data_IF_924056003029
#
_entry.id   IF_924056003029
#
_cell.length_a   1.000
_cell.length_b   1.000
_cell.length_c   1.000
_cell.angle_alpha   90.00
_cell.angle_beta   90.00
_cell.angle_gamma   90.00
#
_symmetry.space_group_name_H-M   'P 1'
#
loop_
_entity.id
_entity.type
_entity.pdbx_description
1 polymer ?
#
# COMPACT_ATOMS: atom_id res chain seq x y z
N UNK A 1 4.17 -3.70 -11.87
CA UNK A 1 3.09 -4.56 -11.85
C UNK A 1 2.02 -3.52 -12.80
N UNK A 2 1.70 -4.18 -13.88
CA UNK A 2 0.84 -3.88 -14.76
C UNK A 2 -1.29 -4.02 -14.11
N UNK A 3 -1.61 -2.99 -12.97
CA UNK A 3 -2.94 -3.22 -12.76
C UNK A 3 -3.62 -2.13 -13.07
N UNK A 4 -5.00 -2.27 -13.26
CA UNK A 4 -6.05 -0.96 -14.24
C UNK A 4 -6.74 -0.66 -12.05
N UNK A 5 -6.23 0.51 -12.42
CA UNK A 5 -6.54 1.40 -11.44
C UNK A 5 -7.99 2.37 -11.56
N UNK A 6 -8.36 2.30 -12.50
CA UNK A 6 -9.20 3.05 -13.17
C UNK A 6 -10.68 2.43 -12.32
N UNK A 7 -11.39 3.29 -11.38
CA UNK A 7 -12.38 3.53 -10.41
C UNK A 7 -12.42 2.47 -9.77
N UNK A 8 -11.32 2.47 -8.57
CA UNK A 8 -10.18 1.89 -7.69
C UNK A 8 -10.22 2.18 -6.46
N UNK A 9 -10.55 2.08 -5.55
CA UNK A 9 -10.23 2.67 -4.39
C UNK A 9 -8.73 2.19 -3.76
N UNK A 10 -7.97 3.32 -4.06
CA UNK A 10 -6.02 2.89 -3.33
C UNK A 10 -5.76 3.54 -2.23
N UNK A 11 -5.45 2.37 -0.93
CA UNK A 11 -4.53 2.72 -0.09
C UNK A 11 -2.76 2.92 -0.25
N UNK A 12 -2.41 3.84 0.54
CA UNK A 12 -0.96 3.67 0.16
C UNK A 12 -0.53 3.83 1.63
N UNK A 13 0.07 3.22 2.18
CA UNK A 13 0.56 2.84 3.48
C UNK A 13 1.83 3.27 3.52
N UNK A 14 2.78 3.94 4.58
CA UNK A 14 3.36 5.04 4.89
C UNK A 14 4.03 5.24 3.65
N UNK A 15 3.22 6.60 3.41
CA UNK A 15 3.79 6.89 1.78
C UNK A 15 4.38 7.63 1.80
N UNK A 16 5.33 8.08 2.39
CA UNK A 16 6.77 9.14 2.57
C UNK A 16 6.50 10.34 1.52
N UNK A 17 6.85 10.61 0.36
CA UNK A 17 6.52 11.48 -0.68
C UNK A 17 5.17 11.98 -1.24
N UNK A 18 4.56 10.72 -1.10
CA UNK A 18 3.02 10.26 -1.82
C UNK A 18 3.00 9.90 -3.29
N UNK A 19 4.62 9.90 -3.72
CA UNK A 19 4.75 9.17 -5.31
C UNK A 19 4.36 8.46 -5.19
N UNK A 20 4.04 6.83 -4.85
CA UNK A 20 2.76 5.74 -5.27
C UNK A 20 1.53 6.30 -5.38
N UNK A 21 0.94 7.14 -4.49
CA UNK A 21 -0.46 7.78 -4.13
C UNK A 21 -1.05 8.66 -5.51
N UNK A 22 0.26 9.62 -5.66
CA UNK A 22 0.45 10.36 -6.72
C UNK A 22 0.09 9.59 -8.47
N UNK A 23 0.50 8.52 -8.45
CA UNK A 23 0.82 7.76 -9.33
C UNK A 23 -0.06 6.97 -9.60
N UNK A 24 -0.56 6.54 -8.54
CA UNK A 24 -2.32 5.77 -8.38
C UNK A 24 -3.32 6.87 -9.13
N UNK A 25 -3.39 7.88 -8.25
CA UNK A 25 -4.25 9.18 -8.82
C UNK A 25 -4.22 9.53 -10.23
N UNK A 26 -3.14 9.56 -10.81
CA UNK A 26 -2.70 10.18 -12.22
C UNK A 26 -3.35 8.62 -13.00
N UNK A 27 -3.31 7.72 -12.90
CA UNK A 27 -4.08 6.23 -13.40
C UNK A 27 -5.44 6.47 -13.41
N UNK A 28 -6.08 6.76 -12.71
CA UNK A 28 -7.74 7.37 -12.53
C UNK A 28 -7.77 6.69 -11.16
N UNK A 29 -7.45 6.47 -10.52
CA UNK A 29 -8.23 6.00 -9.22
C UNK A 29 -9.28 6.61 -8.88
N UNK A 30 -10.13 5.89 -7.85
CA UNK A 30 -11.32 7.09 -7.94
C UNK A 30 -11.26 7.13 -6.89
N UNK A 31 -10.54 6.83 -5.53
CA UNK A 31 -9.97 7.76 -4.54
C UNK A 31 -8.52 7.63 -3.95
N UNK A 32 -7.46 7.82 -3.54
CA UNK A 32 -6.56 7.36 -3.10
C UNK A 32 -6.31 8.31 -1.15
N UNK A 33 -5.98 7.20 -0.31
CA UNK A 33 -6.10 7.46 0.85
C UNK A 33 -4.44 6.96 1.37
N UNK A 34 -3.81 8.34 1.53
CA UNK A 34 -1.96 7.71 2.10
C UNK A 34 -2.53 7.98 3.75
N UNK A 35 -1.56 7.27 4.67
CA UNK A 35 -0.59 7.59 5.87
C UNK A 35 0.44 7.66 5.59
N UNK A 36 1.02 8.25 6.48
CA UNK A 36 2.76 8.26 7.34
C UNK A 36 2.07 8.90 8.42
N UNK A 37 3.01 8.06 9.39
CA UNK A 37 3.44 8.59 11.10
C UNK A 37 4.00 9.99 11.13
N UNK A 38 5.31 9.87 10.11
CA UNK A 38 6.01 11.52 9.95
C UNK A 38 5.21 12.64 9.19
N UNK A 39 5.17 13.66 10.55
CA UNK A 39 4.62 14.81 9.86
C UNK A 39 5.38 15.40 8.25
N UNK A 40 6.24 15.43 8.55
CA UNK A 40 6.70 16.34 7.51
C UNK A 40 6.94 14.94 6.15
N UNK A 41 6.43 13.87 6.22
CA UNK A 41 5.95 13.34 5.35
C UNK A 41 4.66 13.11 4.56
N UNK A 42 3.76 13.57 5.80
CA UNK A 42 2.70 14.14 5.42
C UNK A 42 2.22 15.43 4.62
N UNK A 43 2.87 16.15 4.82
CA UNK A 43 3.55 17.35 4.42
C UNK A 43 3.73 17.72 3.03
N UNK A 44 4.97 16.80 2.55
CA UNK A 44 5.52 16.51 1.16
C UNK A 44 4.61 16.10 1.13
N UNK A 45 3.74 14.84 0.64
CA UNK A 45 3.11 14.31 0.09
C UNK A 45 1.62 15.52 -0.52
N UNK A 46 0.85 16.03 0.60
CA UNK A 46 -0.14 17.26 0.30
C UNK A 46 0.39 18.01 -0.66
N UNK A 47 1.36 18.48 -0.84
CA UNK A 47 2.26 19.29 -1.54
C UNK A 47 2.88 19.38 -2.88
N UNK A 48 3.00 17.87 -3.07
CA UNK A 48 3.69 17.01 -4.36
C UNK A 48 2.42 16.48 -4.75
N UNK A 49 1.33 16.16 -4.28
CA UNK A 49 -0.02 15.88 -4.68
C UNK A 49 -0.96 17.86 -5.33
N UNK A 50 -0.48 18.33 -4.62
CA UNK A 50 -0.75 19.43 -5.46
C UNK A 50 -0.26 20.37 -6.70
N UNK A 51 1.07 19.84 -6.65
CA UNK A 51 2.10 20.36 -7.51
C UNK A 51 1.85 19.11 -9.17
N UNK A 52 1.20 17.96 -8.52
CA UNK A 52 0.69 17.79 -9.84
C UNK A 52 -0.65 17.42 -9.92
N UNK A 53 -1.11 18.19 -9.85
CA UNK A 53 -2.66 18.25 -9.74
C UNK A 53 -3.56 16.79 -9.32
N UNK A 54 -3.26 16.04 -8.75
CA UNK A 54 -4.14 15.45 -8.12
C UNK A 54 -4.68 15.21 -6.72
N UNK A 55 -5.46 14.82 -6.57
CA UNK A 55 -6.18 14.42 -5.03
C UNK A 55 -5.89 13.55 -4.01
N UNK A 56 -5.23 13.42 -2.71
CA UNK A 56 -4.72 12.42 -1.63
C UNK A 56 -5.57 13.02 -0.68
N UNK A 57 -5.80 11.79 -0.34
CA UNK A 57 -6.24 11.92 1.58
C UNK A 57 -5.45 11.84 2.19
N UNK A 58 -4.65 12.79 2.36
CA UNK A 58 -3.57 12.23 3.17
C UNK A 58 -3.66 12.50 5.01
N UNK A 59 -3.62 10.95 5.67
CA UNK A 59 -3.48 11.20 7.39
C UNK A 59 -2.56 11.19 7.98
N UNK A 60 -2.11 11.42 8.79
CA UNK A 60 -1.00 11.75 9.99
C UNK A 60 -0.85 10.39 10.74
N UNK A 61 -0.67 9.50 11.07
CA UNK A 61 -0.55 8.75 12.13
C UNK A 61 0.46 7.21 10.77
N UNK A 62 -0.04 5.89 12.18
CA UNK A 62 0.02 4.31 12.14
C UNK A 62 -0.88 3.63 11.49
N UNK A 63 -1.18 2.37 11.14
CA UNK A 63 -2.12 1.41 10.66
C UNK A 63 -3.62 1.95 11.75
N UNK A 64 -3.05 2.40 12.50
CA UNK A 64 -4.58 2.30 13.72
C UNK A 64 -5.66 3.29 12.80
N UNK A 65 -4.82 4.59 12.10
CA UNK A 65 -5.94 5.17 11.23
C UNK A 65 -6.76 4.21 10.56
N UNK A 66 -6.88 3.39 9.98
CA UNK A 66 -7.44 2.54 9.07
C UNK A 66 -8.62 2.49 9.62
N UNK A 67 -8.67 2.31 10.99
CA UNK A 67 -10.12 2.05 11.71
C UNK A 67 -10.92 3.22 11.85
N UNK A 68 -10.67 4.74 11.38
CA UNK A 68 -11.44 5.59 11.25
C UNK A 68 -11.75 6.22 9.61
N UNK A 69 -11.17 4.93 8.79
CA UNK A 69 -11.14 5.29 7.06
C UNK A 69 -12.51 4.07 7.22
N UNK A 70 -13.19 4.97 6.29
CA UNK A 70 -14.58 3.85 5.77
C UNK A 70 -14.19 3.26 5.02
N UNK A 71 -14.97 1.67 4.56
CA UNK A 71 -15.25 1.32 3.58
C UNK A 71 -14.07 -0.13 3.28
N UNK A 72 -13.69 -0.16 2.12
CA UNK A 72 -12.83 -1.19 1.64
C UNK A 72 -11.85 -0.46 0.37
N UNK A 73 -10.53 -0.74 0.71
CA UNK A 73 -9.78 -0.60 -1.00
C UNK A 73 -9.61 -1.63 -1.40
N UNK A 74 -9.61 -1.66 -2.89
CA UNK A 74 -9.11 -2.72 -4.25
C UNK A 74 -7.51 -2.95 -4.37
N UNK A 75 -6.67 -1.95 -3.93
CA UNK A 75 -5.60 -1.54 -4.21
C UNK A 75 -5.13 -1.59 -2.85
N UNK A 76 -3.94 -2.28 -2.03
CA UNK A 76 -3.47 -1.64 -0.97
C UNK A 76 -1.76 -1.50 -1.45
N UNK A 77 -1.03 -0.54 -1.63
CA UNK A 77 0.72 -0.41 -1.57
C UNK A 77 1.07 -0.35 -0.59
N UNK A 78 1.98 -0.96 -0.21
CA UNK A 78 2.95 -0.20 1.33
C UNK A 78 4.76 -0.72 0.72
N UNK A 79 5.18 0.21 0.54
CA UNK A 79 6.62 0.53 0.12
C UNK A 79 7.57 0.56 1.81
N UNK A 80 8.04 -0.29 2.36
CA UNK A 80 8.04 -0.53 3.88
C UNK A 80 8.35 -1.27 4.34
N UNK A 81 9.84 -1.64 4.84
CA UNK A 81 10.30 -2.79 5.38
C UNK A 81 9.59 -3.91 6.12
N UNK A 82 10.39 -5.10 5.88
CA UNK A 82 9.75 -6.39 6.76
C UNK A 82 9.31 -6.35 7.89
N UNK A 83 9.74 -5.60 9.09
CA UNK A 83 9.51 -5.68 10.53
C UNK A 83 8.34 -4.86 10.47
N UNK A 84 8.19 -3.77 9.89
CA UNK A 84 6.21 -2.83 9.46
C UNK A 84 5.36 -3.93 8.85
N UNK A 85 5.64 -4.33 7.70
CA UNK A 85 4.78 -5.34 7.23
C UNK A 85 4.28 -6.80 7.84
N UNK A 86 5.17 -7.31 8.42
CA UNK A 86 4.57 -7.91 9.69
C UNK A 86 3.97 -7.70 10.76
N UNK A 87 4.06 -6.59 10.90
CA UNK A 87 3.15 -5.90 12.50
C UNK A 87 1.75 -5.69 11.21
N UNK A 88 1.95 -4.63 10.31
CA UNK A 88 0.50 -4.08 9.97
C UNK A 88 -0.17 -5.14 8.95
N UNK A 89 0.51 -6.11 8.30
CA UNK A 89 -0.56 -6.76 7.16
C UNK A 89 -2.04 -7.14 8.24
N UNK A 90 -2.35 -7.67 9.38
CA UNK A 90 -3.45 -7.89 9.57
C UNK A 90 -4.64 -6.54 9.50
N UNK A 91 -3.90 -5.62 9.78
CA UNK A 91 -4.72 -4.40 9.70
C UNK A 91 -5.44 -3.75 8.14
N UNK A 92 -4.25 -4.35 7.49
CA UNK A 92 -4.55 -4.13 5.84
C UNK A 92 -5.44 -5.40 5.55
N UNK A 93 -5.25 -6.44 5.69
CA UNK A 93 -6.33 -7.50 5.53
C UNK A 93 -7.59 -6.88 5.77
N UNK A 94 -7.99 -6.13 7.04
CA UNK A 94 -9.28 -5.91 7.54
C UNK A 94 -10.06 -4.87 6.55
N UNK A 95 -9.04 -4.06 5.41
CA UNK A 95 -9.75 -3.18 5.06
C UNK A 95 -9.85 -3.51 3.02
N UNK A 96 -9.63 -4.89 3.30
CA UNK A 96 -9.70 -5.75 2.02
C UNK A 96 -11.07 -6.75 1.80
N UNK A 97 -11.47 -6.70 0.60
CA UNK A 97 -12.44 -7.24 -0.31
C UNK A 97 -11.71 -8.69 -0.92
N UNK A 98 -12.69 -9.48 -1.39
CA UNK A 98 -12.18 -10.93 -1.56
C UNK A 98 -11.50 -10.57 -3.10
N UNK A 99 -11.58 -9.52 -3.63
CA UNK A 99 -10.99 -8.94 -5.04
C UNK A 99 -10.12 -8.40 -5.02
N UNK A 100 -9.47 -7.89 -3.54
CA UNK A 100 -8.13 -6.76 -3.26
C UNK A 100 -7.35 -7.27 -3.47
N UNK A 101 -6.30 -6.42 -3.80
CA UNK A 101 -4.76 -6.93 -4.07
C UNK A 101 -3.82 -6.00 -3.07
N UNK A 102 -2.63 -6.42 -2.46
CA UNK A 102 -1.79 -5.66 -2.16
C UNK A 102 -0.39 -5.87 -2.81
N UNK A 103 0.21 -4.73 -2.63
CA UNK A 103 1.46 -4.67 -3.81
C UNK A 103 2.41 -4.16 -2.70
N UNK A 104 3.41 -5.40 -2.23
CA UNK A 104 4.21 -4.54 -1.21
C UNK A 104 5.80 -5.03 -1.57
N UNK A 105 6.67 -3.80 -1.22
CA UNK A 105 8.01 -3.49 -1.53
C UNK A 105 8.52 -2.64 -0.23
N UNK A 106 9.81 -2.63 -0.90
CA UNK A 106 10.85 -1.73 0.32
C UNK A 106 11.57 -3.00 1.20
N UNK A 107 11.31 -3.91 0.50
CA UNK A 107 12.31 -5.48 1.08
C UNK A 107 13.04 -6.32 0.84
N UNK A 108 14.04 -7.18 0.94
CA UNK A 108 14.96 -8.05 0.25
C UNK A 108 14.41 -9.53 0.12
N UNK A 109 14.78 -10.08 -1.05
CA UNK A 109 14.40 -10.89 -1.06
C UNK A 109 14.07 -12.28 -0.27
N UNK A 110 15.71 -12.24 0.71
CA UNK A 110 15.48 -13.03 1.67
C UNK A 110 14.68 -12.95 2.78
N UNK A 111 13.77 -11.59 3.18
CA UNK A 111 12.83 -11.67 3.90
C UNK A 111 11.00 -11.74 3.36
N UNK A 112 10.93 -12.29 2.16
CA UNK A 112 9.93 -12.55 1.28
C UNK A 112 9.13 -13.54 2.01
N UNK A 113 10.27 -14.71 2.35
CA UNK A 113 9.21 -15.98 3.11
C UNK A 113 9.03 -15.83 4.18
N UNK A 114 9.63 -14.73 5.11
CA UNK A 114 8.65 -14.66 6.27
C UNK A 114 7.59 -13.85 5.98
N UNK A 115 7.70 -12.95 5.36
CA UNK A 115 6.36 -12.40 4.62
C UNK A 115 5.23 -13.11 4.03
N UNK A 116 5.25 -14.08 3.36
CA UNK A 116 4.22 -14.99 3.23
C UNK A 116 3.79 -16.03 4.06
N UNK A 117 4.94 -16.49 4.91
CA UNK A 117 4.21 -17.20 5.89
C UNK A 117 3.01 -16.24 7.03
N UNK A 118 3.43 -15.08 6.95
CA UNK A 118 2.07 -14.32 7.96
C UNK A 118 1.38 -14.10 6.93
N UNK A 119 1.44 -13.98 5.38
CA UNK A 119 0.28 -13.87 4.63
C UNK A 119 -0.70 -14.71 4.74
N UNK A 120 0.17 -15.64 4.34
CA UNK A 120 -0.67 -17.12 4.09
C UNK A 120 -1.51 -17.48 5.47
N UNK A 121 -1.41 -17.16 6.48
CA UNK A 121 -1.96 -17.62 7.85
C UNK A 121 -3.11 -16.44 7.56
N UNK A 122 -2.91 -15.29 7.06
CA UNK A 122 -4.22 -14.30 6.93
C UNK A 122 -5.23 -14.87 5.59
N UNK A 123 -4.80 -15.54 5.23
CA UNK A 123 -5.49 -15.99 3.86
C UNK A 123 -5.27 -15.43 2.48
N UNK A 124 -3.87 -14.79 2.42
CA UNK A 124 -3.13 -14.37 0.87
C UNK A 124 -2.59 -15.14 0.26
N UNK A 125 -2.30 -14.88 -0.92
CA UNK A 125 -1.09 -15.97 -1.41
C UNK A 125 -0.49 -14.97 -2.45
N UNK A 126 0.77 -15.70 -2.55
CA UNK A 126 1.82 -14.92 -4.06
C UNK A 126 0.84 -15.19 -5.21
N UNK A 127 1.07 -13.69 -5.69
CA UNK A 127 0.34 -13.52 -7.15
C UNK A 127 1.04 -13.58 -8.37
N UNK A 128 2.18 -12.73 -7.96
CA UNK A 128 3.57 -12.40 -8.87
C UNK A 128 4.57 -11.99 -8.20
N UNK A 129 5.74 -12.17 -8.59
CA UNK A 129 6.29 -11.38 -7.69
C UNK A 129 7.88 -10.88 -8.93
N UNK A 130 8.12 -9.83 -8.08
CA UNK A 130 9.42 -8.83 -9.45
C UNK A 130 10.64 -8.68 -8.07
N UNK A 131 11.91 -9.06 -8.77
CA UNK A 131 13.07 -8.68 -8.12
C UNK A 131 13.97 -7.76 -8.91
N UNK A 132 14.23 -7.08 -8.52
CA UNK A 132 15.44 -6.15 -9.30
C UNK A 132 16.66 -6.33 -7.77
N UNK A 133 17.75 -6.66 -8.70
CA UNK A 133 19.33 -7.13 -7.66
C UNK A 133 18.29 -8.09 -5.83
N UNK A 134 18.56 -7.58 -4.89
CA UNK A 134 17.82 -8.05 -4.02
C UNK A 134 16.97 -7.43 -3.75
N UNK A 135 16.30 -6.34 -4.22
CA UNK A 135 15.25 -5.97 -4.02
C UNK A 135 14.22 -6.52 -4.56
N UNK A 136 13.23 -7.01 -3.67
CA UNK A 136 11.71 -7.49 -3.81
C UNK A 136 10.30 -6.39 -4.07
N UNK A 137 9.73 -6.99 -4.80
CA UNK A 137 8.19 -6.45 -5.19
C UNK A 137 7.24 -7.64 -5.07
N UNK A 138 6.41 -7.75 -4.04
CA UNK A 138 5.52 -9.20 -3.98
C UNK A 138 3.83 -8.49 -4.51
N UNK A 139 3.06 -9.20 -5.49
CA UNK A 139 1.68 -8.94 -5.36
C UNK A 139 0.67 -10.00 -4.76
N UNK A 140 -0.01 -9.41 -3.85
CA UNK A 140 -0.33 -10.89 -3.08
C UNK A 140 -2.21 -10.64 -3.81
N UNK A 141 -2.99 -11.79 -3.45
CA UNK A 141 -3.87 -11.12 -3.08
C UNK A 141 -4.69 -12.67 -2.47
N UNK A 142 -6.14 -12.45 -1.99
CA UNK A 142 -6.70 -13.61 -1.43
C UNK A 142 -6.81 -14.76 -2.32
N UNK A 143 -6.50 -15.90 -1.48
CA UNK A 143 -6.62 -17.27 -1.64
C UNK A 143 -8.05 -18.16 -1.98
#
# INVERSE_FOLDING_TARGET
LNQDLKEKRVLDCGCGTGILGIVAAKCGAKETVCYDIDEWSVRNAEHNAELNGVELDVLEGDKRVLSHVSGVFDIILANINRNIILEDIDEFVSVMTTDSKIILSGFYEQDAEAILQKANELGLKESQRLLNHDWCCLLLERQ
#
